data_IF_492046021614
#
_entry.id   IF_492046021614
#
_cell.length_a   1.000
_cell.length_b   1.000
_cell.length_c   1.000
_cell.angle_alpha   90.00
_cell.angle_beta   90.00
_cell.angle_gamma   90.00
#
_symmetry.space_group_name_H-M   'P 1'
#
loop_
_entity.id
_entity.type
_entity.pdbx_description
1 polymer ?
#
# COMPACT_ATOMS: atom_id res chain seq x y z
N UNK A 1 29.99 3.98 10.74
CA UNK A 1 29.53 4.65 9.34
C UNK A 1 27.87 5.30 9.36
N UNK A 2 27.93 6.97 9.32
CA UNK A 2 27.03 7.46 9.03
C UNK A 2 26.01 6.98 8.08
N UNK A 3 24.82 6.60 9.00
CA UNK A 3 23.54 6.47 7.30
C UNK A 3 22.68 7.79 7.63
N UNK A 4 22.58 8.03 6.18
CA UNK A 4 21.10 9.36 6.05
C UNK A 4 19.94 8.30 5.74
N UNK A 5 18.81 9.12 6.38
CA UNK A 5 17.93 8.49 5.69
C UNK A 5 17.99 8.68 3.80
N UNK A 6 17.26 7.29 3.50
CA UNK A 6 16.55 8.29 1.70
C UNK A 6 15.92 9.33 1.94
N UNK A 7 15.90 9.82 0.90
CA UNK A 7 15.39 11.21 0.60
C UNK A 7 13.53 10.52 0.55
N UNK A 8 12.80 11.40 0.50
CA UNK A 8 11.45 11.44 -0.03
C UNK A 8 11.37 10.99 -1.31
N UNK A 9 12.07 11.84 -2.08
CA UNK A 9 11.77 12.05 -3.48
C UNK A 9 12.31 10.72 -3.62
N UNK A 10 13.36 10.34 -3.54
CA UNK A 10 13.68 8.50 -3.88
C UNK A 10 13.10 7.73 -3.86
N UNK A 11 12.24 7.62 -2.39
CA UNK A 11 11.36 6.45 -1.83
C UNK A 11 10.17 6.93 -2.40
N UNK A 12 9.67 7.79 -3.37
CA UNK A 12 8.36 7.91 -4.02
C UNK A 12 8.75 8.20 -5.49
N UNK A 13 9.77 7.55 -6.08
CA UNK A 13 10.10 7.79 -7.34
C UNK A 13 9.73 7.35 -8.35
N UNK A 14 9.52 5.86 -7.85
CA UNK A 14 8.76 4.86 -8.59
C UNK A 14 7.02 5.32 -9.02
N UNK A 15 6.40 5.56 -8.02
CA UNK A 15 5.32 6.30 -7.91
C UNK A 15 4.60 7.22 -8.54
N UNK A 16 6.08 8.15 -8.95
CA UNK A 16 6.05 9.62 -9.32
C UNK A 16 5.71 9.04 -10.62
N UNK A 17 6.69 8.16 -11.06
CA UNK A 17 6.76 7.89 -12.70
C UNK A 17 5.67 6.89 -12.98
N UNK A 18 5.00 6.12 -12.15
CA UNK A 18 3.62 5.16 -12.29
C UNK A 18 2.69 6.21 -12.68
N UNK A 19 2.34 7.48 -11.95
CA UNK A 19 1.46 8.37 -11.93
C UNK A 19 1.59 9.41 -13.44
N UNK A 20 2.72 9.30 -13.75
CA UNK A 20 3.01 10.23 -14.65
C UNK A 20 2.91 9.72 -16.34
N UNK A 21 2.71 8.35 -16.22
CA UNK A 21 2.73 7.39 -17.20
C UNK A 21 3.18 6.85 -17.52
N UNK A 22 4.61 6.38 -17.17
CA UNK A 22 6.32 6.30 -17.78
C UNK A 22 6.27 5.04 -17.76
N UNK A 23 5.60 4.01 -16.39
CA UNK A 23 5.15 2.34 -16.61
C UNK A 23 6.52 2.04 -15.92
N UNK A 24 7.12 2.07 -14.69
CA UNK A 24 8.50 2.01 -14.57
C UNK A 24 8.49 0.63 -14.29
N UNK A 25 9.43 -0.32 -14.63
CA UNK A 25 9.67 -1.58 -13.99
C UNK A 25 8.96 -2.20 -12.84
N UNK A 26 8.60 -3.09 -12.97
CA UNK A 26 7.89 -4.12 -11.70
C UNK A 26 8.42 -5.52 -11.60
N UNK A 27 9.10 -5.72 -10.22
CA UNK A 27 10.23 -6.73 -10.13
C UNK A 27 9.53 -7.45 -8.90
N UNK A 28 9.47 -8.47 -8.77
CA UNK A 28 8.68 -9.52 -7.77
C UNK A 28 8.73 -8.72 -6.59
N UNK A 29 9.82 -9.25 -5.96
CA UNK A 29 10.13 -8.81 -4.70
C UNK A 29 11.05 -6.95 -4.32
N UNK A 30 10.36 -6.65 -4.86
CA UNK A 30 10.62 -4.93 -4.92
C UNK A 30 10.00 -4.14 -4.80
N UNK A 31 9.05 -4.29 -3.24
CA UNK A 31 7.89 -3.09 -3.59
C UNK A 31 8.62 -1.31 -3.44
N UNK A 32 8.22 -0.49 -4.04
CA UNK A 32 7.99 0.65 -3.88
C UNK A 32 7.16 1.89 -2.82
N UNK A 33 7.78 2.54 -2.14
CA UNK A 33 6.82 3.53 -1.77
C UNK A 33 5.47 4.19 -2.91
N UNK A 34 4.60 4.37 -2.17
CA UNK A 34 3.62 4.79 -3.11
C UNK A 34 1.94 4.72 -2.51
N UNK A 35 1.14 5.28 -2.92
CA UNK A 35 -0.43 4.92 -2.85
C UNK A 35 -0.95 4.59 -4.37
N UNK A 36 -2.05 3.56 -3.51
CA UNK A 36 -2.54 2.41 -4.68
C UNK A 36 -3.85 2.02 -3.80
N UNK A 37 -4.54 1.90 -5.05
CA UNK A 37 -6.06 1.23 -4.70
C UNK A 37 -6.09 -0.99 -5.40
N UNK A 38 -6.60 -1.17 -4.92
CA UNK A 38 -6.86 -2.77 -4.79
C UNK A 38 -8.27 -3.16 -4.27
N UNK A 39 -8.75 -4.52 -5.14
CA UNK A 39 -9.71 -5.28 -4.36
C UNK A 39 -9.30 -6.28 -3.87
N UNK A 40 -10.32 -6.12 -2.76
CA UNK A 40 -9.83 -7.69 -1.62
C UNK A 40 -10.39 -9.36 -2.23
N UNK A 41 -11.27 -9.05 -2.65
CA UNK A 41 -12.29 -9.81 -3.87
C UNK A 41 -12.11 -9.21 -5.79
N UNK A 42 -12.48 -10.60 -6.37
CA UNK A 42 -12.70 -9.85 -7.64
C UNK A 42 -13.94 -9.54 -8.13
N UNK A 43 -13.92 -8.09 -8.26
CA UNK A 43 -15.11 -7.59 -8.63
C UNK A 43 -15.88 -6.74 -7.35
N UNK A 44 -14.65 -6.95 -6.44
CA UNK A 44 -15.56 -6.02 -5.13
C UNK A 44 -14.92 -4.52 -5.54
N UNK A 45 -14.82 -3.79 -4.51
CA UNK A 45 -15.00 -2.22 -4.24
C UNK A 45 -13.39 -1.95 -4.01
N UNK A 46 -12.84 -1.16 -4.72
CA UNK A 46 -11.52 -0.74 -4.56
C UNK A 46 -11.25 0.08 -2.75
N UNK A 47 -10.11 -0.62 -2.39
CA UNK A 47 -9.81 -0.24 -1.07
C UNK A 47 -8.52 0.38 -1.04
N UNK A 48 -8.34 1.32 -0.06
CA UNK A 48 -7.05 1.87 0.09
C UNK A 48 -5.74 0.62 0.07
N UNK A 49 -4.62 1.01 -0.56
CA UNK A 49 -3.31 0.20 -0.24
C UNK A 49 -2.24 1.65 -0.34
N UNK A 50 -1.49 1.44 1.11
CA UNK A 50 -0.55 2.01 1.19
C UNK A 50 1.13 1.20 0.80
N UNK A 51 2.30 1.98 0.93
CA UNK A 51 3.58 1.25 0.86
C UNK A 51 4.41 2.43 1.35
N UNK A 52 4.61 2.78 2.57
CA UNK A 52 5.52 3.75 3.45
C UNK A 52 6.58 3.34 4.29
N UNK A 53 7.57 4.01 4.66
CA UNK A 53 9.11 3.69 5.21
C UNK A 53 8.83 4.29 6.66
N UNK A 54 9.09 3.25 7.36
CA UNK A 54 9.17 3.63 8.80
C UNK A 54 10.75 3.45 9.65
N UNK A 55 10.88 4.40 9.95
CA UNK A 55 12.29 4.46 10.50
C UNK A 55 12.60 5.57 11.85
N UNK A 56 13.40 5.34 12.42
CA UNK A 56 13.58 6.27 13.28
C UNK A 56 14.95 6.94 13.17
N UNK A 57 15.36 8.83 13.26
CA UNK A 57 16.37 9.36 13.11
C UNK A 57 16.42 10.07 14.27
N UNK A 58 17.77 9.98 14.69
CA UNK A 58 18.13 10.33 15.84
C UNK A 58 18.51 12.30 16.01
N UNK A 59 18.95 12.62 16.88
CA UNK A 59 19.15 14.49 16.96
C UNK A 59 19.80 14.97 15.95
N UNK A 60 21.10 14.08 15.21
CA UNK A 60 21.87 14.51 14.36
C UNK A 60 21.38 14.35 12.91
N UNK A 61 19.83 13.73 12.95
CA UNK A 61 19.59 13.33 11.82
C UNK A 61 19.93 12.12 10.75
N UNK A 62 20.62 11.94 11.87
CA UNK A 62 21.13 10.06 10.87
C UNK A 62 19.96 8.83 11.10
N UNK A 63 19.99 7.45 10.69
CA UNK A 63 18.93 6.76 11.11
C UNK A 63 19.80 6.00 12.44
N UNK A 64 18.83 6.00 13.36
CA UNK A 64 19.24 4.83 14.41
C UNK A 64 18.82 3.66 14.20
N UNK A 65 18.13 3.25 13.66
CA UNK A 65 17.65 2.16 12.86
C UNK A 65 17.15 1.92 11.48
N UNK A 66 17.64 0.47 10.90
CA UNK A 66 17.24 0.32 9.62
C UNK A 66 15.55 0.78 8.88
N UNK A 67 15.82 1.28 7.95
CA UNK A 67 14.58 1.84 7.27
C UNK A 67 13.82 0.27 6.81
N UNK A 68 12.75 0.22 6.86
CA UNK A 68 11.96 -0.64 6.57
C UNK A 68 11.00 -0.35 5.80
N UNK A 69 10.35 -0.77 4.77
CA UNK A 69 8.88 -0.91 4.48
C UNK A 69 7.34 -0.98 4.96
N UNK A 70 6.51 -0.42 5.43
CA UNK A 70 5.32 -0.56 5.93
C UNK A 70 4.60 -0.72 4.55
N UNK A 71 3.65 -2.07 4.54
CA UNK A 71 2.68 -2.28 3.69
C UNK A 71 1.07 -2.36 4.38
N UNK A 72 -0.15 -1.31 4.11
CA UNK A 72 -1.18 -1.31 4.67
C UNK A 72 -2.42 -1.41 3.59
N UNK A 73 -3.21 -2.69 3.46
CA UNK A 73 -3.81 -2.69 2.45
C UNK A 73 -5.44 -2.92 3.24
N UNK A 74 -6.30 -2.04 3.12
CA UNK A 74 -7.49 -1.86 4.02
C UNK A 74 -7.60 -1.53 5.77
N UNK A 75 -6.30 -1.00 6.00
CA UNK A 75 -5.72 -0.39 7.09
C UNK A 75 -5.44 -1.88 7.70
N UNK A 76 -5.31 -2.90 6.89
CA UNK A 76 -4.55 -3.98 7.73
C UNK A 76 -3.16 -4.59 7.24
N UNK A 77 -2.27 -4.21 8.14
CA UNK A 77 -0.90 -4.56 7.99
C UNK A 77 -0.66 -6.07 7.16
N UNK A 78 0.35 -5.97 5.88
CA UNK A 78 0.41 -7.04 5.22
C UNK A 78 2.04 -6.98 4.70
N UNK A 79 3.11 -8.01 4.33
CA UNK A 79 4.11 -8.16 3.73
C UNK A 79 4.57 -7.49 2.77
N UNK A 80 5.02 -6.30 2.66
CA UNK A 80 5.02 -5.35 1.37
C UNK A 80 5.41 -6.38 -0.15
N UNK A 81 6.10 -7.09 -0.02
CA UNK A 81 6.69 -8.19 -0.93
C UNK A 81 5.74 -8.80 -1.69
N UNK A 82 4.78 -9.83 -0.78
CA UNK A 82 3.73 -10.20 -0.75
C UNK A 82 2.61 -9.41 -1.77
N UNK A 83 2.64 -8.49 -1.36
CA UNK A 83 1.12 -7.45 -1.43
C UNK A 83 1.57 -7.13 -2.82
N UNK A 84 2.73 -6.62 -3.00
CA UNK A 84 3.43 -5.80 -3.72
C UNK A 84 2.42 -5.69 -5.68
N UNK A 85 2.52 -7.00 -5.77
CA UNK A 85 2.00 -7.49 -7.52
C UNK A 85 0.79 -7.00 -7.84
N UNK A 86 0.41 -7.28 -6.35
CA UNK A 86 -0.89 -7.09 -6.24
C UNK A 86 -1.78 -5.63 -6.37
N UNK A 87 -0.84 -4.84 -5.63
CA UNK A 87 -0.86 -3.27 -5.80
C UNK A 87 -0.64 -2.53 -6.66
N UNK A 88 0.53 -2.74 -7.27
CA UNK A 88 1.33 -1.55 -7.90
C UNK A 88 0.16 -1.61 -9.34
N UNK A 89 -0.25 -2.32 -9.34
CA UNK A 89 -1.11 -2.31 -10.76
C UNK A 89 -1.61 -1.03 -11.00
N UNK A 90 -2.17 -0.55 -9.81
CA UNK A 90 -3.16 0.73 -9.47
C UNK A 90 -3.14 1.92 -8.85
N UNK A 91 -1.82 2.55 -9.31
CA UNK A 91 -1.56 3.94 -8.39
C UNK A 91 -1.77 4.74 -8.66
N UNK A 92 -2.19 5.73 -6.95
CA UNK A 92 -3.03 6.49 -7.00
C UNK A 92 -2.26 7.77 -6.43
N UNK A 93 -3.10 8.94 -6.65
CA UNK A 93 -2.54 10.34 -5.70
C UNK A 93 -2.59 9.99 -4.64
N UNK A 94 -1.94 10.70 -3.57
CA UNK A 94 -2.34 10.59 -1.97
C UNK A 94 -3.58 11.31 -1.88
N UNK A 95 -4.45 12.67 -2.77
CA UNK A 95 -5.60 13.02 -2.36
C UNK A 95 -6.82 11.74 -2.44
N UNK A 96 -6.40 10.76 -3.71
CA UNK A 96 -7.59 9.85 -4.29
C UNK A 96 -7.47 8.90 -3.22
N UNK A 97 -5.89 8.69 -2.84
CA UNK A 97 -5.76 7.65 -1.37
C UNK A 97 -6.83 8.02 -0.25
N UNK A 98 -6.39 9.33 0.47
CA UNK A 98 -7.06 9.83 1.58
C UNK A 98 -8.51 9.69 1.28
N UNK A 99 -9.09 9.93 -0.03
CA UNK A 99 -10.57 9.74 -0.31
C UNK A 99 -11.12 8.11 0.25
N UNK A 100 -10.32 7.51 -0.04
CA UNK A 100 -10.46 6.04 0.03
C UNK A 100 -10.76 5.59 1.23
N UNK A 101 -9.75 6.14 2.15
CA UNK A 101 -9.80 5.73 3.61
C UNK A 101 -11.24 6.43 4.31
N UNK A 102 -11.34 7.46 3.71
CA UNK A 102 -12.67 8.17 4.36
C UNK A 102 -13.56 7.31 4.29
N UNK A 103 -14.04 7.42 3.30
CA UNK A 103 -14.95 6.41 2.51
C UNK A 103 -15.06 4.94 3.42
N UNK A 104 -13.35 4.68 3.39
CA UNK A 104 -13.56 3.22 4.17
C UNK A 104 -14.30 3.59 5.52
N UNK A 105 -13.80 4.27 6.29
CA UNK A 105 -13.98 4.83 7.61
C UNK A 105 -15.48 4.91 7.83
N UNK A 106 -16.40 5.44 6.60
CA UNK A 106 -17.67 5.87 6.95
C UNK A 106 -18.52 4.55 6.58
N UNK A 107 -17.74 3.55 5.82
CA UNK A 107 -18.57 2.50 5.34
C UNK A 107 -17.65 1.01 5.18
N UNK A 108 -17.35 0.46 6.94
CA UNK A 108 -16.37 -0.44 6.73
C UNK A 108 -16.94 -1.25 6.29
N UNK A 109 -18.51 -1.72 6.32
CA UNK A 109 -18.81 -2.97 5.85
C UNK A 109 -18.75 -3.34 4.04
N UNK A 110 -18.36 -2.50 3.70
CA UNK A 110 -18.27 -2.64 2.21
C UNK A 110 -17.44 -3.20 1.85
N UNK A 111 -15.93 -3.54 2.49
CA UNK A 111 -15.01 -3.80 2.51
C UNK A 111 -15.17 -5.24 3.17
N UNK A 112 -16.06 -5.47 4.61
CA UNK A 112 -16.34 -6.23 5.23
C UNK A 112 -17.32 -7.71 4.21
N UNK A 113 -18.27 -7.24 3.69
CA UNK A 113 -18.93 -8.19 2.96
C UNK A 113 -18.03 -9.07 2.13
N UNK A 114 -17.91 -8.56 1.50
CA UNK A 114 -16.99 -9.19 0.33
C UNK A 114 -16.11 -10.35 0.97
N UNK A 115 -15.66 -10.30 2.20
CA UNK A 115 -14.26 -10.96 3.17
C UNK A 115 -15.22 -12.42 3.49
N UNK A 116 -16.34 -12.04 4.14
CA UNK A 116 -16.55 -13.53 4.55
C UNK A 116 -17.64 -14.45 3.51
N UNK A 117 -18.08 -13.56 2.90
CA UNK A 117 -18.46 -14.34 1.42
C UNK A 117 -17.74 -15.31 0.99
N UNK A 118 -16.37 -14.44 0.73
CA UNK A 118 -15.68 -15.65 -0.11
C UNK A 118 -15.06 -16.90 1.15
N UNK A 119 -15.03 -16.44 2.46
CA UNK A 119 -15.27 -17.80 3.03
C UNK A 119 -16.16 -19.08 3.29
N UNK A 120 -17.52 -18.48 2.77
CA UNK A 120 -18.74 -19.53 3.15
C UNK A 120 -18.79 -19.65 1.34
N UNK A 121 -18.01 -19.43 0.76
CA UNK A 121 -18.11 -20.67 -0.60
C UNK A 121 -18.12 -21.59 -0.30
N UNK A 122 -17.98 -21.76 1.06
CA UNK A 122 -18.62 -22.83 1.41
C UNK A 122 -19.64 -22.22 2.66
N UNK A 123 -19.83 -22.09 2.42
CA UNK A 123 -20.15 -21.61 3.03
C UNK A 123 -20.81 -20.92 3.08
N UNK A 124 -21.06 -20.96 3.35
CA UNK A 124 -22.14 -20.92 3.10
C UNK A 124 -22.75 -20.17 2.87
N UNK A 125 -23.05 -20.75 2.41
CA UNK A 125 -23.40 -20.40 2.84
C UNK A 125 -24.22 -20.46 3.03
N UNK A 126 -24.44 -20.15 2.41
CA UNK A 126 -24.38 -20.66 3.06
C UNK A 126 -25.38 -20.87 2.60
#
# INVERSE_FOLDING_TARGET
MIRQPTSISQLYAWHRAALAGHAPPVHEDDPHCGWFKTRLVKGGPFVPASITIQREVDANGELASDERLVCEVNSERRDPAQAWLSICKNPIGHAAYQDLQALQRRHPEMAAIHVPIRLRAGQIRP
#
